data_IF_330530767744
#
_entry.id   IF_330530767744
#
_cell.length_a   1.000
_cell.length_b   1.000
_cell.length_c   1.000
_cell.angle_alpha   90.00
_cell.angle_beta   90.00
_cell.angle_gamma   90.00
#
_symmetry.space_group_name_H-M   'P 1'
#
loop_
_entity.id
_entity.type
_entity.pdbx_description
1 polymer ?
#
# COMPACT_ATOMS: atom_id res chain seq x y z
N UNK A 1 -4.05 -20.48 16.72
CA UNK A 1 -3.47 -18.96 16.38
C UNK A 1 -2.90 -18.70 15.42
N UNK A 2 -3.81 -17.93 13.79
CA UNK A 2 -3.16 -18.00 13.26
C UNK A 2 -2.66 -16.71 13.07
N UNK A 3 -1.39 -16.79 12.32
CA UNK A 3 -0.55 -15.94 11.90
C UNK A 3 -0.74 -15.90 10.69
N UNK A 4 -1.90 -15.07 10.45
CA UNK A 4 -2.01 -14.20 9.24
C UNK A 4 -1.26 -12.81 9.13
N UNK A 5 -0.85 -12.40 8.11
CA UNK A 5 0.02 -11.39 7.44
C UNK A 5 -1.02 -10.54 6.69
N UNK A 6 -1.38 -9.34 7.18
CA UNK A 6 -2.32 -8.34 6.32
C UNK A 6 -1.70 -7.65 5.88
N UNK A 7 -1.98 -7.03 4.13
CA UNK A 7 -1.04 -6.60 3.43
C UNK A 7 -1.94 -5.49 2.50
N UNK A 8 -2.04 -4.38 2.87
CA UNK A 8 -3.00 -3.37 1.86
C UNK A 8 -2.16 -3.30 0.78
N UNK A 9 -2.79 -2.44 -0.02
CA UNK A 9 -2.40 -2.43 -1.19
C UNK A 9 -2.98 -0.54 -2.03
N UNK A 10 -1.73 0.07 -2.07
CA UNK A 10 -2.51 1.33 -2.30
C UNK A 10 -2.44 2.04 -3.74
N UNK A 11 -3.44 2.07 -4.69
CA UNK A 11 -3.16 1.71 -6.06
C UNK A 11 -3.19 0.68 -6.60
N UNK A 12 -4.35 0.45 -7.77
CA UNK A 12 -4.62 -0.46 -8.51
C UNK A 12 -4.75 -0.19 -10.12
N UNK A 13 -3.89 0.47 -10.67
CA UNK A 13 -3.39 -0.19 -11.28
C UNK A 13 -2.70 -1.08 -12.12
N UNK A 14 -2.24 -1.52 -12.95
CA UNK A 14 -1.65 -2.87 -13.48
C UNK A 14 -1.00 -3.37 -12.76
N UNK A 15 0.05 -2.68 -11.98
CA UNK A 15 1.19 -3.44 -11.06
C UNK A 15 0.10 -3.84 -9.85
N UNK A 16 -0.70 -2.81 -9.44
CA UNK A 16 -1.55 -2.81 -8.07
C UNK A 16 -1.82 -3.86 -8.13
N UNK A 17 -2.45 -4.00 -9.54
CA UNK A 17 -3.88 -5.31 -9.41
C UNK A 17 -3.16 -6.61 -9.39
N UNK A 18 -1.71 -6.56 -9.81
CA UNK A 18 -0.81 -7.92 -9.55
C UNK A 18 -0.32 -8.40 -8.19
N UNK A 19 -0.01 -7.53 -7.50
CA UNK A 19 0.16 -7.57 -6.02
C UNK A 19 -0.98 -8.48 -5.24
N UNK A 20 -2.20 -7.39 -5.35
CA UNK A 20 -3.46 -7.76 -4.80
C UNK A 20 -3.64 -9.38 -5.14
N UNK A 21 -3.54 -9.21 -6.80
CA UNK A 21 -3.98 -10.70 -7.20
C UNK A 21 -2.95 -12.06 -6.06
N UNK A 22 -1.74 -11.77 -6.28
CA UNK A 22 -0.86 -12.28 -5.79
C UNK A 22 -1.10 -12.56 -4.14
N UNK A 23 -1.37 -11.42 -3.76
CA UNK A 23 -1.54 -11.43 -1.87
C UNK A 23 -2.70 -12.53 -1.36
N UNK A 24 -3.88 -12.46 -2.98
CA UNK A 24 -5.43 -13.38 -2.84
C UNK A 24 -5.07 -14.47 -2.77
N UNK A 25 -3.95 -15.43 -3.19
CA UNK A 25 -3.34 -16.65 -3.67
C UNK A 25 -2.20 -17.22 -2.48
N UNK A 26 -1.76 -15.91 -1.81
CA UNK A 26 -0.32 -16.74 -1.11
C UNK A 26 -1.38 -17.03 0.56
N UNK A 27 -0.74 -18.56 0.50
CA UNK A 27 -1.13 -18.88 2.07
C UNK A 27 -0.36 -18.10 2.84
N UNK A 28 -1.26 -17.52 4.58
CA UNK A 28 -0.65 -16.86 5.47
C UNK A 28 -0.82 -15.56 5.06
N UNK A 29 -1.52 -15.02 4.00
CA UNK A 29 -1.43 -13.78 3.50
C UNK A 29 -2.82 -13.14 3.48
N UNK A 30 -3.40 -12.18 3.88
CA UNK A 30 -4.77 -12.08 3.57
C UNK A 30 -4.50 -10.04 3.22
N UNK A 31 -5.06 -9.89 1.83
CA UNK A 31 -5.29 -8.87 1.19
C UNK A 31 -6.25 -7.93 2.21
N UNK A 32 -5.86 -7.34 3.20
CA UNK A 32 -6.92 -6.54 3.73
C UNK A 32 -7.53 -5.25 3.61
N UNK A 33 -7.09 -4.67 2.23
CA UNK A 33 -7.96 -3.83 1.85
C UNK A 33 -7.22 -2.97 0.35
N UNK A 34 -7.64 -1.73 -0.16
CA UNK A 34 -6.95 -1.34 -0.98
C UNK A 34 -7.37 0.01 -1.15
N UNK A 35 -6.35 1.22 -1.68
CA UNK A 35 -6.92 2.22 -1.35
C UNK A 35 -7.12 2.70 -2.99
N UNK A 36 -7.98 3.12 -3.75
CA UNK A 36 -8.01 3.37 -5.06
C UNK A 36 -9.75 4.60 -4.96
N UNK A 37 -9.19 5.37 -6.24
CA UNK A 37 -9.72 6.49 -6.37
C UNK A 37 -10.72 5.92 -7.46
N UNK A 38 -9.86 5.75 -8.54
CA UNK A 38 -10.58 5.42 -9.82
C UNK A 38 -12.13 4.44 -9.93
N UNK A 39 -13.25 4.37 -10.37
CA UNK A 39 -14.35 3.86 -10.28
C UNK A 39 -13.38 2.42 -10.80
N UNK A 40 -13.06 2.37 -12.45
CA UNK A 40 -12.58 0.84 -12.41
C UNK A 40 -12.26 0.08 -11.20
N UNK A 41 -11.13 0.41 -10.33
CA UNK A 41 -10.10 0.24 -9.79
C UNK A 41 -11.28 -0.23 -8.45
N UNK A 42 -11.80 0.58 -8.27
CA UNK A 42 -12.62 0.25 -7.00
C UNK A 42 -13.81 -0.61 -7.75
N UNK A 43 -14.16 -1.23 -8.41
CA UNK A 43 -14.89 -2.09 -9.35
C UNK A 43 -14.26 -3.60 -8.79
N UNK A 44 -12.82 -3.04 -9.38
CA UNK A 44 -12.04 -3.93 -9.59
C UNK A 44 -11.91 -5.26 -7.73
N UNK A 45 -11.61 -4.13 -6.46
CA UNK A 45 -11.60 -4.04 -5.22
C UNK A 45 -12.62 -4.99 -4.99
N UNK A 46 -14.10 -4.56 -5.41
CA UNK A 46 -14.97 -5.07 -4.78
C UNK A 46 -15.79 -6.54 -5.47
N UNK A 47 -14.79 -6.63 -7.03
CA UNK A 47 -14.46 -8.24 -7.23
C UNK A 47 -13.47 -9.06 -6.55
N UNK A 48 -12.73 -8.43 -6.02
CA UNK A 48 -12.09 -9.59 -5.33
C UNK A 48 -12.57 -9.77 -3.77
N UNK A 49 -13.36 -8.89 -3.36
CA UNK A 49 -14.06 -8.66 -1.83
C UNK A 49 -13.56 -8.10 -0.90
N UNK A 50 -12.55 -7.27 -0.88
CA UNK A 50 -11.87 -6.51 0.12
C UNK A 50 -12.57 -4.98 0.30
N UNK A 51 -12.26 -4.55 1.69
CA UNK A 51 -12.79 -3.35 1.84
C UNK A 51 -11.55 -2.58 0.96
N UNK A 52 -12.69 -1.51 0.35
CA UNK A 52 -12.09 -0.02 -0.43
C UNK A 52 -11.93 0.95 0.54
N UNK A 53 -10.85 1.80 0.44
CA UNK A 53 -10.77 2.96 0.97
C UNK A 53 -10.52 4.48 0.04
N UNK A 54 -11.06 5.29 0.29
CA UNK A 54 -10.87 6.19 -0.79
C UNK A 54 -9.49 7.06 -0.66
N UNK A 55 -8.73 7.32 0.47
CA UNK A 55 -7.41 7.68 0.63
C UNK A 55 -6.38 6.73 1.80
N UNK A 56 -5.47 6.73 1.36
CA UNK A 56 -4.10 6.29 2.36
C UNK A 56 -4.79 6.71 3.47
N UNK A 57 -4.58 7.66 3.91
CA UNK A 57 -4.94 8.66 5.60
C UNK A 57 -6.04 7.62 5.84
N UNK A 58 -7.36 7.39 5.26
CA UNK A 58 -8.45 6.33 5.45
C UNK A 58 -7.91 5.25 6.08
N UNK A 59 -7.21 4.48 5.19
CA UNK A 59 -6.62 3.43 5.39
C UNK A 59 -5.51 2.97 6.83
N UNK A 60 -4.85 3.83 6.92
CA UNK A 60 -3.83 4.30 7.84
C UNK A 60 -5.27 4.19 9.18
N UNK A 61 -5.81 5.15 8.83
CA UNK A 61 -6.87 4.90 10.71
C UNK A 61 -7.56 4.41 10.94
N UNK A 62 -7.70 3.42 10.36
CA UNK A 62 -8.33 2.05 10.22
C UNK A 62 -7.29 0.84 10.96
N UNK A 63 -6.33 1.07 10.89
CA UNK A 63 -5.30 0.28 11.83
C UNK A 63 -5.31 -1.07 11.82
N UNK A 64 -5.60 -1.64 10.23
CA UNK A 64 -6.12 -2.96 10.48
C UNK A 64 -5.07 -3.84 9.28
N UNK A 65 -3.63 -3.08 8.62
CA UNK A 65 -2.65 -3.26 7.88
C UNK A 65 -1.25 -4.06 8.89
N UNK A 66 -0.71 -5.01 8.00
CA UNK A 66 0.64 -5.22 8.89
C UNK A 66 1.54 -4.52 8.13
N UNK A 67 1.45 -4.49 6.64
CA UNK A 67 1.92 -3.92 5.64
C UNK A 67 1.40 -3.54 5.21
N UNK A 68 1.93 -2.37 3.88
CA UNK A 68 1.02 -1.63 2.99
C UNK A 68 2.26 -1.77 1.59
N UNK A 69 1.62 -2.10 0.46
CA UNK A 69 2.31 -1.90 -0.37
C UNK A 69 2.09 -0.73 -1.57
N UNK A 70 2.42 0.28 -1.76
CA UNK A 70 2.45 1.32 -2.83
C UNK A 70 2.78 1.24 -4.16
N UNK A 71 1.74 1.05 -5.02
CA UNK A 71 1.57 0.70 -6.11
C UNK A 71 1.27 1.90 -7.48
N UNK A 72 1.02 2.90 -6.64
CA UNK A 72 0.76 4.28 -7.13
C UNK A 72 2.00 5.05 -8.14
N UNK A 73 1.37 6.82 -9.07
CA UNK A 73 2.77 7.28 -9.86
C UNK A 73 3.68 7.35 -8.51
N UNK A 74 4.82 7.80 -9.32
CA UNK A 74 6.33 8.02 -8.85
C UNK A 74 5.85 9.11 -7.97
N UNK A 75 5.58 9.92 -8.60
CA UNK A 75 5.56 11.23 -7.94
C UNK A 75 4.59 11.28 -6.15
N UNK A 76 3.92 10.24 -6.05
CA UNK A 76 3.26 10.53 -4.76
C UNK A 76 3.67 9.35 -3.63
N UNK A 77 5.19 8.64 -4.19
CA UNK A 77 5.33 7.94 -3.45
C UNK A 77 6.17 8.04 -2.19
N UNK A 78 6.87 9.54 -2.15
CA UNK A 78 7.35 10.02 -1.07
C UNK A 78 6.32 10.75 0.26
N UNK A 79 5.43 11.02 -0.49
CA UNK A 79 4.41 11.38 0.65
C UNK A 79 3.64 10.61 1.11
N UNK A 80 3.45 9.28 0.20
CA UNK A 80 2.69 8.19 0.93
C UNK A 80 3.20 7.30 1.87
N UNK A 81 4.88 7.19 1.26
CA UNK A 81 5.86 6.21 2.40
C UNK A 81 5.97 6.99 3.48
N UNK A 82 6.65 8.16 3.62
CA UNK A 82 6.12 9.22 4.95
C UNK A 82 4.66 8.76 5.47
N UNK A 83 3.90 8.99 5.30
CA UNK A 83 2.79 8.68 5.88
C UNK A 83 2.46 7.52 6.63
N UNK A 84 3.14 6.14 5.77
CA UNK A 84 3.25 4.98 5.94
C UNK A 84 4.28 4.55 7.64
N UNK A 85 5.12 5.42 7.42
CA UNK A 85 6.21 5.31 8.08
C UNK A 85 5.85 5.77 9.31
N UNK A 86 5.57 7.06 9.38
CA UNK A 86 4.68 7.98 10.55
C UNK A 86 4.20 7.48 11.39
N UNK A 87 2.90 5.75 11.00
CA UNK A 87 2.37 5.50 11.26
C UNK A 87 2.81 3.78 11.99
N UNK A 88 4.37 4.09 11.53
CA UNK A 88 4.88 2.92 12.01
C UNK A 88 4.33 1.34 11.07
N UNK A 89 4.30 1.88 9.79
CA UNK A 89 3.52 0.56 9.18
C UNK A 89 4.60 0.26 7.90
N UNK A 90 5.13 -0.93 8.14
CA UNK A 90 5.77 -1.38 7.14
C UNK A 90 5.16 -0.72 5.43
N UNK A 91 6.48 -0.58 4.67
CA UNK A 91 5.98 0.10 3.70
C UNK A 91 6.94 -0.77 2.46
N UNK A 92 6.21 -0.91 1.44
CA UNK A 92 7.06 -1.89 -0.15
C UNK A 92 6.73 -0.45 -0.76
N UNK A 93 7.61 -0.08 -1.37
CA UNK A 93 7.21 1.05 -2.66
C UNK A 93 7.91 0.81 -3.97
N UNK A 94 6.95 0.52 -4.75
CA UNK A 94 7.32 0.27 -6.20
C UNK A 94 8.48 0.94 -6.51
N UNK A 95 9.10 0.72 -7.62
CA UNK A 95 10.18 1.35 -8.37
C UNK A 95 9.30 2.03 -9.69
N UNK A 96 10.26 2.85 -9.70
CA UNK A 96 10.76 3.90 -8.80
C UNK A 96 10.54 4.40 -7.66
N UNK A 97 11.44 4.33 -6.80
CA UNK A 97 11.31 4.74 -5.35
C UNK A 97 11.22 6.04 -5.16
N UNK A 98 11.32 6.98 -5.79
CA UNK A 98 11.05 8.76 -5.92
C UNK A 98 11.47 8.73 -7.34
N UNK A 99 10.85 10.21 -7.62
CA UNK A 99 11.33 11.20 -8.56
C UNK A 99 12.57 11.33 -8.41
N UNK A 100 13.16 11.46 -7.76
CA UNK A 100 14.38 12.82 -7.32
C UNK A 100 15.53 11.52 -6.01
N UNK A 101 16.84 11.68 -6.57
CA UNK A 101 17.78 11.01 -4.99
C UNK A 101 17.37 11.45 -4.10
N UNK A 102 17.40 12.92 -3.98
CA UNK A 102 17.14 13.81 -2.20
C UNK A 102 15.63 13.05 -2.07
N UNK A 103 14.67 13.09 -2.53
CA UNK A 103 13.01 12.43 -2.48
C UNK A 103 13.05 11.05 -1.87
N UNK A 104 14.46 10.34 -2.73
CA UNK A 104 14.71 8.97 -1.97
C UNK A 104 15.01 8.87 -0.74
N UNK A 105 16.30 9.75 -0.50
CA UNK A 105 16.93 10.14 0.42
C UNK A 105 16.08 10.43 1.89
N UNK A 106 14.75 11.45 1.87
CA UNK A 106 14.08 11.76 2.84
C UNK A 106 13.44 10.39 3.12
N UNK A 107 13.02 9.40 2.12
CA UNK A 107 12.42 8.05 2.82
C UNK A 107 13.26 7.10 3.11
N UNK A 108 14.59 6.94 3.05
CA UNK A 108 15.49 6.11 3.56
C UNK A 108 15.94 6.46 4.70
N UNK A 109 16.19 7.78 5.26
CA UNK A 109 16.45 8.57 6.39
C UNK A 109 15.22 8.36 7.36
N UNK A 110 14.01 8.78 7.34
CA UNK A 110 12.81 8.45 7.97
C UNK A 110 12.88 7.22 8.19
N UNK A 111 12.69 6.26 7.48
CA UNK A 111 12.67 4.99 7.51
C UNK A 111 13.59 4.17 9.00
N UNK A 112 15.15 4.95 8.57
CA UNK A 112 15.98 4.37 9.79
C UNK A 112 15.96 4.77 11.02
N UNK A 113 15.27 6.12 11.08
CA UNK A 113 14.74 6.89 12.33
C UNK A 113 13.42 6.06 12.97
N UNK A 114 12.82 5.27 12.35
CA UNK A 114 11.32 5.09 12.98
C UNK A 114 11.74 3.60 13.52
#
# INVERSE_FOLDING_TARGET
MSDITRIAVVGLGLIGKRHANILCRTPGVELSGVVEQSEGGQQEARRLGVPVFASLDELLSNGGSDGIILATPTPLHVDQGLACIAHECPVLIEKPIAVTAGEAKLLTDAAAAA
#
